data_IF_875164988467
#
_entry.id   IF_875164988467
#
_cell.length_a   1.000
_cell.length_b   1.000
_cell.length_c   1.000
_cell.angle_alpha   90.00
_cell.angle_beta   90.00
_cell.angle_gamma   90.00
#
_symmetry.space_group_name_H-M   'P 1'
#
loop_
_entity.id
_entity.type
_entity.pdbx_description
1 polymer ?
#
# COMPACT_ATOMS: atom_id res chain seq x y z
N UNK A 1 76.37 6.82 1.05
CA UNK A 1 75.03 6.83 0.85
C UNK A 1 74.36 5.58 0.85
N UNK A 2 73.77 5.48 1.39
CA UNK A 2 73.10 4.09 1.85
C UNK A 2 71.40 4.48 1.51
N UNK A 3 70.78 4.27 0.40
CA UNK A 3 69.49 4.35 0.33
C UNK A 3 68.65 3.49 0.80
N UNK A 4 67.37 3.72 1.18
CA UNK A 4 66.69 2.35 2.33
C UNK A 4 65.42 2.65 1.50
N UNK A 5 65.11 1.74 0.67
CA UNK A 5 63.60 1.78 0.23
C UNK A 5 62.67 1.41 1.56
N UNK A 6 62.00 2.36 1.49
CA UNK A 6 60.36 1.85 2.74
C UNK A 6 59.41 1.62 1.88
N UNK A 7 59.12 0.47 1.70
CA UNK A 7 57.73 -0.22 1.07
C UNK A 7 56.73 -0.06 2.11
N UNK A 8 55.55 0.91 1.43
CA UNK A 8 54.49 0.80 2.35
C UNK A 8 53.20 0.05 1.99
N UNK A 9 52.97 -0.87 2.55
CA UNK A 9 52.08 -1.84 2.63
C UNK A 9 51.02 -1.05 2.70
N UNK A 10 49.75 -0.84 1.70
CA UNK A 10 48.37 -0.34 1.79
C UNK A 10 48.38 -1.58 2.15
N UNK A 11 47.17 -1.46 3.79
CA UNK A 11 46.07 -2.49 4.24
C UNK A 11 44.52 -2.04 3.48
N UNK A 12 44.24 -2.78 2.53
CA UNK A 12 42.90 -2.90 2.01
C UNK A 12 42.34 -3.02 3.50
N UNK A 13 41.66 -2.08 4.20
CA UNK A 13 40.78 -2.36 5.26
C UNK A 13 39.43 -2.42 4.31
N UNK A 14 38.81 -4.06 4.36
CA UNK A 14 37.76 -4.60 4.00
C UNK A 14 36.92 -3.92 4.86
N UNK A 15 35.90 -3.02 4.61
CA UNK A 15 34.92 -2.39 5.83
C UNK A 15 33.86 -3.86 5.58
N UNK A 16 33.37 -4.91 6.36
CA UNK A 16 32.46 -5.55 6.41
C UNK A 16 31.44 -4.56 6.89
N UNK A 17 30.40 -5.83 5.48
CA UNK A 17 29.29 -4.89 5.64
C UNK A 17 28.03 -5.25 6.75
N UNK A 18 27.62 -4.82 7.50
CA UNK A 18 27.14 -5.10 8.76
C UNK A 18 25.74 -6.08 8.14
N UNK A 19 25.56 -7.08 8.35
CA UNK A 19 24.60 -8.11 8.21
C UNK A 19 22.88 -7.35 8.75
N UNK A 20 22.39 -7.84 7.76
CA UNK A 20 20.83 -7.22 7.71
C UNK A 20 20.31 -8.12 8.88
N UNK A 21 19.76 -7.20 9.97
CA UNK A 21 18.83 -7.96 10.86
C UNK A 21 17.78 -8.30 10.58
N UNK A 22 16.99 -9.49 9.95
CA UNK A 22 15.70 -9.49 9.82
C UNK A 22 14.91 -10.28 10.71
N UNK A 23 15.64 -10.87 11.94
CA UNK A 23 15.00 -11.51 13.04
C UNK A 23 14.19 -12.44 12.45
N UNK A 24 12.48 -12.74 13.11
CA UNK A 24 11.73 -13.68 12.48
C UNK A 24 10.57 -12.91 11.37
N UNK A 25 11.12 -11.59 10.80
CA UNK A 25 10.11 -10.55 10.00
C UNK A 25 10.59 -11.33 8.23
N UNK A 26 8.84 -11.44 7.75
CA UNK A 26 9.38 -11.63 6.20
C UNK A 26 9.61 -10.59 5.33
N UNK A 27 10.02 -11.13 4.90
CA UNK A 27 11.03 -10.15 3.83
C UNK A 27 10.57 -10.96 2.34
N UNK A 28 9.71 -9.85 1.57
CA UNK A 28 8.75 -9.78 0.40
C UNK A 28 10.42 -9.08 -0.39
N UNK A 29 10.52 -9.99 -2.12
CA UNK A 29 11.23 -9.30 -2.91
C UNK A 29 11.03 -8.05 -3.72
N UNK A 30 10.39 -7.27 -3.01
CA UNK A 30 9.60 -5.99 -3.73
C UNK A 30 10.61 -4.79 -3.96
N UNK A 31 11.87 -5.04 -3.44
CA UNK A 31 12.89 -4.09 -3.77
C UNK A 31 13.94 -4.57 -3.56
N UNK A 32 15.20 -4.34 -3.76
CA UNK A 32 16.65 -4.81 -3.59
C UNK A 32 17.42 -4.85 -2.33
N UNK A 33 16.41 -4.47 -1.46
CA UNK A 33 17.04 -4.21 0.21
C UNK A 33 17.63 -6.11 0.61
N UNK A 34 17.22 -7.09 0.44
CA UNK A 34 17.79 -8.09 0.65
C UNK A 34 18.93 -8.96 -0.59
N UNK A 35 18.91 -8.41 -1.59
CA UNK A 35 19.72 -8.87 -2.58
C UNK A 35 21.12 -8.39 -3.01
N UNK A 36 22.00 -9.32 -2.56
CA UNK A 36 23.57 -8.88 -3.25
C UNK A 36 23.98 -8.92 -4.64
N UNK A 37 23.78 -10.47 -5.21
CA UNK A 37 23.90 -10.30 -6.51
C UNK A 37 22.70 -11.20 -7.43
N UNK A 38 22.69 -11.79 -8.38
CA UNK A 38 21.46 -12.30 -9.48
C UNK A 38 22.03 -12.56 -10.71
N UNK A 39 22.19 -13.29 -11.31
CA UNK A 39 22.28 -14.36 -12.42
C UNK A 39 21.18 -14.60 -13.28
N UNK A 40 20.66 -14.55 -14.36
CA UNK A 40 19.56 -15.10 -14.77
C UNK A 40 18.37 -14.51 -14.35
N UNK A 41 18.35 -13.86 -13.23
CA UNK A 41 16.91 -13.14 -12.22
C UNK A 41 16.66 -11.89 -12.65
N UNK A 42 15.26 -11.81 -12.87
CA UNK A 42 14.96 -10.55 -12.90
C UNK A 42 13.75 -10.09 -12.02
N UNK A 43 13.53 -8.57 -11.63
CA UNK A 43 12.28 -8.31 -10.63
C UNK A 43 11.57 -8.00 -11.77
N UNK A 44 9.86 -8.94 -10.93
CA UNK A 44 8.69 -8.77 -12.01
C UNK A 44 7.59 -8.62 -11.24
N UNK A 45 7.12 -6.98 -11.58
CA UNK A 45 5.28 -7.06 -11.14
C UNK A 45 4.39 -7.90 -11.61
N UNK A 46 3.71 -8.25 -10.79
CA UNK A 46 2.46 -8.92 -10.93
C UNK A 46 1.46 -8.38 -11.19
N UNK A 47 0.48 -8.54 -11.96
CA UNK A 47 -0.65 -7.94 -12.40
C UNK A 47 -1.71 -8.57 -11.48
N UNK A 48 -3.00 -7.69 -10.53
CA UNK A 48 -4.25 -8.27 -10.26
C UNK A 48 -5.00 -9.12 -10.93
N UNK A 49 -5.92 -10.34 -10.73
CA UNK A 49 -6.92 -11.14 -11.17
C UNK A 49 -7.85 -10.35 -11.41
N UNK A 50 -8.85 -9.40 -12.34
CA UNK A 50 -10.65 -8.96 -12.28
C UNK A 50 -10.81 -10.32 -11.71
N UNK A 51 -12.52 -9.55 -10.85
CA UNK A 51 -13.28 -10.66 -10.49
C UNK A 51 -14.71 -9.90 -10.89
N UNK A 52 -15.85 -9.92 -10.23
CA UNK A 52 -16.84 -8.96 -10.45
C UNK A 52 -16.99 -7.65 -9.87
N UNK A 53 -18.05 -7.20 -10.54
CA UNK A 53 -18.41 -5.66 -9.59
C UNK A 53 -18.77 -6.48 -8.02
N UNK A 54 -18.40 -5.39 -6.99
CA UNK A 54 -18.18 -5.53 -6.01
C UNK A 54 -19.19 -4.94 -5.20
N UNK A 55 -19.46 -3.49 -5.68
CA UNK A 55 -20.13 -2.42 -5.07
C UNK A 55 -20.68 -1.33 -6.05
N UNK A 56 -22.00 -1.17 -6.63
CA UNK A 56 -22.47 -0.24 -7.32
C UNK A 56 -22.91 0.75 -6.72
N UNK A 57 -23.29 2.26 -7.02
CA UNK A 57 -23.74 3.29 -6.15
C UNK A 57 -24.70 3.90 -7.42
N UNK A 58 -25.57 3.19 -6.84
CA UNK A 58 -27.13 3.11 -7.26
C UNK A 58 -27.88 4.29 -6.82
N UNK A 59 -27.88 4.41 -5.43
CA UNK A 59 -28.74 5.43 -4.86
C UNK A 59 -29.27 6.91 -4.96
N UNK A 60 -30.30 7.46 -5.14
CA UNK A 60 -29.79 8.83 -5.16
C UNK A 60 -29.05 10.26 -4.52
N UNK A 61 -28.94 9.43 -3.62
CA UNK A 61 -27.70 10.29 -2.95
C UNK A 61 -26.12 9.96 -3.13
N UNK A 62 -25.91 8.84 -3.64
CA UNK A 62 -24.66 8.60 -3.66
C UNK A 62 -24.13 9.42 -5.58
N UNK A 63 -24.75 9.48 -6.47
CA UNK A 63 -24.69 9.81 -7.88
C UNK A 63 -23.59 9.65 -8.19
N UNK A 64 -23.47 10.37 -9.56
CA UNK A 64 -22.16 9.45 -10.55
C UNK A 64 -21.22 9.82 -10.59
N UNK A 65 -20.62 10.41 -9.98
CA UNK A 65 -19.35 10.75 -9.45
C UNK A 65 -18.41 10.20 -7.43
N UNK A 66 -19.25 9.22 -7.79
CA UNK A 66 -19.01 8.54 -6.21
C UNK A 66 -17.39 7.97 -6.53
N UNK A 67 -16.51 8.04 -5.26
CA UNK A 67 -15.12 7.74 -5.07
C UNK A 67 -14.57 7.81 -3.94
N UNK A 68 -13.24 8.02 -3.98
CA UNK A 68 -12.53 7.54 -2.70
C UNK A 68 -13.46 6.57 -1.80
N UNK A 69 -13.06 5.03 -2.17
CA UNK A 69 -13.31 3.91 -1.38
C UNK A 69 -12.35 3.76 -0.49
N UNK A 70 -12.76 3.21 0.78
CA UNK A 70 -11.99 3.14 1.71
C UNK A 70 -12.42 1.79 2.53
N UNK A 71 -11.91 0.96 2.29
CA UNK A 71 -12.07 -0.35 2.85
C UNK A 71 -10.94 -0.84 3.98
N UNK A 72 -12.00 -1.37 4.71
CA UNK A 72 -11.20 -1.76 6.48
C UNK A 72 -11.92 -3.23 6.51
N UNK A 73 -10.96 -4.28 7.59
CA UNK A 73 -11.35 -4.57 8.02
C UNK A 73 -11.59 -4.69 9.85
N UNK A 74 -12.92 -4.76 10.63
CA UNK A 74 -12.84 -4.84 11.82
C UNK A 74 -13.64 -6.14 12.58
N UNK A 75 -12.33 -6.80 12.83
CA UNK A 75 -12.92 -8.32 13.35
C UNK A 75 -13.45 -8.91 12.45
N UNK A 76 -14.97 -9.67 12.41
CA UNK A 76 -15.16 -10.73 10.84
C UNK A 76 -16.07 -9.55 10.28
N UNK A 77 -16.21 -7.99 10.64
CA UNK A 77 -16.77 -7.35 9.65
C UNK A 77 -15.90 -6.32 8.71
N UNK A 78 -15.86 -6.77 7.45
CA UNK A 78 -15.86 -5.69 6.45
C UNK A 78 -16.30 -4.50 6.57
N UNK A 79 -15.67 -3.26 6.13
CA UNK A 79 -16.25 -1.46 5.97
C UNK A 79 -16.12 -1.03 4.66
N UNK A 80 -16.92 -0.44 3.95
CA UNK A 80 -16.43 0.27 3.07
C UNK A 80 -16.89 1.92 3.73
N UNK A 81 -16.44 2.34 3.07
CA UNK A 81 -16.77 4.49 3.32
C UNK A 81 -16.26 4.90 2.14
N UNK A 82 -17.10 5.75 1.25
CA UNK A 82 -17.54 6.05 -0.30
C UNK A 82 -17.60 7.76 0.03
N UNK A 83 -17.25 8.70 -0.89
CA UNK A 83 -17.72 9.64 -0.92
C UNK A 83 -19.32 9.33 -2.20
N UNK A 84 -20.51 10.33 -2.01
CA UNK A 84 -21.35 10.45 -2.65
C UNK A 84 -21.17 11.56 -3.20
N UNK A 85 -21.16 11.83 -4.46
CA UNK A 85 -21.28 12.86 -5.64
C UNK A 85 -21.73 12.84 -6.37
N UNK A 86 -22.53 14.18 -7.02
CA UNK A 86 -23.22 14.01 -8.28
C UNK A 86 -22.58 15.11 -9.18
N UNK A 87 -22.22 14.78 -10.44
CA UNK A 87 -21.97 15.76 -11.23
C UNK A 87 -23.03 16.19 -12.25
N UNK A 88 -23.71 17.30 -11.97
CA UNK A 88 -24.70 17.57 -12.99
C UNK A 88 -24.37 17.93 -14.87
N UNK A 89 -25.15 18.55 -15.45
CA UNK A 89 -24.91 18.31 -16.86
C UNK A 89 -24.10 20.12 -17.34
N UNK A 90 -23.29 19.63 -18.31
CA UNK A 90 -22.34 20.26 -18.90
C UNK A 90 -21.83 21.61 -18.72
N UNK A 91 -21.28 22.06 -17.40
CA UNK A 91 -21.27 23.41 -17.12
C UNK A 91 -21.95 23.68 -14.99
N UNK A 92 -22.59 22.49 -15.47
CA UNK A 92 -23.93 22.90 -13.90
C UNK A 92 -22.45 22.55 -12.90
N UNK A 93 -23.10 23.10 -11.37
CA UNK A 93 -22.93 22.87 -10.31
C UNK A 93 -23.59 21.57 -9.87
N UNK A 94 -22.89 20.43 -9.21
CA UNK A 94 -23.41 19.57 -8.14
C UNK A 94 -24.85 19.93 -8.07
N UNK A 95 -25.87 19.14 -8.42
CA UNK A 95 -27.09 19.13 -7.87
C UNK A 95 -28.12 19.03 -6.44
N UNK A 96 -26.64 18.52 -5.43
CA UNK A 96 -26.70 18.15 -4.20
C UNK A 96 -25.01 18.24 -3.81
N UNK A 97 -25.23 18.50 -2.00
CA UNK A 97 -24.10 18.64 -1.48
C UNK A 97 -23.51 16.97 -1.66
N UNK A 98 -22.43 16.86 -1.06
CA UNK A 98 -21.29 15.79 -1.09
C UNK A 98 -21.85 15.09 0.25
N UNK A 99 -21.65 14.07 0.27
CA UNK A 99 -21.82 13.12 1.35
C UNK A 99 -20.62 12.14 1.10
N UNK A 100 -20.68 11.33 2.62
CA UNK A 100 -19.95 10.09 2.76
C UNK A 100 -21.05 8.70 3.70
N UNK A 101 -21.13 7.71 2.10
CA UNK A 101 -21.79 6.46 2.11
C UNK A 101 -20.91 5.29 3.08
N UNK A 102 -21.59 4.79 3.20
CA UNK A 102 -21.25 3.17 3.98
C UNK A 102 -21.76 2.15 3.56
N UNK A 103 -21.12 1.07 3.35
CA UNK A 103 -21.41 -0.59 3.01
C UNK A 103 -20.12 -1.29 4.01
N UNK A 104 -21.00 -2.50 4.18
CA UNK A 104 -20.75 -3.48 4.99
C UNK A 104 -20.49 -4.74 4.46
N UNK A 105 -19.52 -5.96 4.66
CA UNK A 105 -20.04 -7.48 4.17
C UNK A 105 -19.14 -7.93 5.45
N UNK A 106 -19.41 -9.36 5.28
CA UNK A 106 -19.22 -10.53 6.49
C UNK A 106 -18.18 -11.29 5.65
N UNK A 107 -18.19 -11.42 4.39
CA UNK A 107 -17.20 -12.30 3.42
C UNK A 107 -15.90 -11.18 2.34
N UNK A 108 -16.41 -9.57 2.37
CA UNK A 108 -15.46 -8.81 1.52
C UNK A 108 -15.73 -8.97 0.19
N UNK A 109 -16.31 -9.64 -0.45
CA UNK A 109 -17.41 -10.28 -1.69
C UNK A 109 -18.60 -9.08 -1.87
N UNK A 110 -19.87 -10.04 -1.30
CA UNK A 110 -20.87 -8.91 -1.22
C UNK A 110 -21.39 -7.99 -0.46
N UNK A 111 -21.39 -7.08 -0.53
CA UNK A 111 -21.80 -6.11 0.14
C UNK A 111 -23.25 -5.27 0.55
N UNK A 112 -23.67 -5.31 1.34
CA UNK A 112 -24.69 -4.36 2.12
C UNK A 112 -24.85 -2.92 2.40
N UNK A 113 -25.59 -2.40 1.52
CA UNK A 113 -25.77 -0.72 2.12
C UNK A 113 -26.72 -0.86 3.49
N UNK A 114 -26.85 -0.67 4.38
CA UNK A 114 -27.56 -0.51 5.69
C UNK A 114 -28.32 0.85 5.59
N UNK A 115 -29.77 0.75 6.16
CA UNK A 115 -30.67 1.82 6.57
C UNK A 115 -30.29 2.76 7.65
N UNK A 116 -28.96 3.43 7.84
CA UNK A 116 -28.45 3.95 8.83
C UNK A 116 -29.22 4.82 9.72
N UNK A 117 -30.28 5.37 9.26
CA UNK A 117 -31.17 6.03 9.86
C UNK A 117 -30.41 7.53 10.68
N UNK A 118 -29.15 7.99 10.65
CA UNK A 118 -28.54 8.61 10.88
C UNK A 118 -28.66 10.29 10.21
N UNK A 119 -28.75 10.79 8.96
CA UNK A 119 -28.85 11.95 8.17
C UNK A 119 -30.13 11.51 7.08
N UNK A 120 -30.94 12.74 7.02
CA UNK A 120 -31.76 12.80 6.53
C UNK A 120 -31.73 13.40 4.77
N UNK A 121 -32.12 12.51 3.74
CA UNK A 121 -31.93 12.55 2.33
C UNK A 121 -33.64 12.77 1.80
N UNK A 122 -33.84 13.93 1.16
CA UNK A 122 -35.06 14.17 0.52
C UNK A 122 -36.13 13.88 1.46
N UNK A 123 -36.21 13.82 2.43
CA UNK A 123 -37.33 13.68 3.75
C UNK A 123 -37.61 12.54 4.20
N UNK A 124 -36.41 11.59 3.81
CA UNK A 124 -35.92 10.16 4.51
C UNK A 124 -34.72 10.10 5.28
N UNK A 125 -34.90 9.17 6.10
CA UNK A 125 -33.38 8.91 7.04
C UNK A 125 -33.13 7.20 6.59
N UNK A 126 -33.47 6.94 5.59
CA UNK A 126 -34.08 5.00 4.78
C UNK A 126 -32.41 5.39 3.62
N UNK A 127 -31.60 5.72 4.26
CA UNK A 127 -30.03 5.20 3.16
C UNK A 127 -28.92 5.22 4.23
N UNK A 128 -27.67 5.07 4.12
CA UNK A 128 -26.52 4.46 4.62
C UNK A 128 -25.53 5.70 4.61
N UNK A 129 -25.81 7.05 4.72
CA UNK A 129 -25.09 8.03 4.74
C UNK A 129 -24.39 8.30 6.08
N UNK A 130 -23.30 8.27 6.54
CA UNK A 130 -22.57 8.25 7.88
C UNK A 130 -22.16 9.58 7.76
N UNK A 131 -22.14 10.44 7.00
CA UNK A 131 -21.18 11.90 7.20
C UNK A 131 -21.96 13.16 6.13
N UNK A 132 -22.31 13.66 6.51
CA UNK A 132 -22.51 15.05 5.69
C UNK A 132 -21.72 16.44 5.71
N UNK A 133 -22.14 17.55 5.29
CA UNK A 133 -21.34 19.21 5.37
C UNK A 133 -19.59 18.58 5.47
N UNK A 134 -19.49 19.71 6.05
CA UNK A 134 -17.65 19.83 6.52
C UNK A 134 -17.14 18.22 6.17
N UNK A 135 -15.85 17.71 5.58
CA UNK A 135 -15.20 16.54 5.36
C UNK A 135 -15.99 15.34 5.01
N UNK A 136 -17.41 16.03 4.53
CA UNK A 136 -17.86 14.99 3.21
C UNK A 136 -16.90 14.00 2.22
N UNK A 137 -16.30 14.79 1.44
CA UNK A 137 -15.69 14.87 -0.02
C UNK A 137 -14.20 14.25 0.47
N UNK A 138 -13.79 13.92 1.28
CA UNK A 138 -12.71 13.35 1.14
C UNK A 138 -12.12 12.71 2.30
N UNK A 139 -13.12 12.18 3.09
CA UNK A 139 -13.40 11.26 4.25
C UNK A 139 -12.76 9.75 4.10
N UNK A 140 -11.57 9.63 4.86
CA UNK A 140 -11.20 8.28 4.69
C UNK A 140 -10.51 7.76 5.91
N UNK A 141 -11.88 7.09 6.40
CA UNK A 141 -11.77 6.46 7.53
C UNK A 141 -10.33 5.21 8.15
N UNK A 142 -10.19 4.75 9.03
CA UNK A 142 -9.08 3.83 9.29
C UNK A 142 -9.11 3.40 10.55
N UNK A 143 -9.25 1.89 11.28
CA UNK A 143 -9.18 1.46 12.23
C UNK A 143 -7.88 1.88 13.16
N UNK A 144 -7.97 2.98 14.18
CA UNK A 144 -7.27 2.86 14.95
C UNK A 144 -6.41 1.83 15.77
N UNK A 145 -5.15 1.33 15.23
CA UNK A 145 -4.22 0.09 16.30
C UNK A 145 -3.28 1.07 17.19
N UNK A 146 -3.30 2.10 17.53
CA UNK A 146 -2.51 2.53 18.48
C UNK A 146 -3.21 1.76 19.90
N UNK A 147 -2.03 1.42 20.15
CA UNK A 147 -2.56 0.40 21.82
C UNK A 147 -2.81 1.50 23.06
N UNK A 148 -2.44 2.46 23.09
CA UNK A 148 -3.23 3.59 23.60
C UNK A 148 -4.45 4.65 23.16
N UNK A 149 -4.85 4.45 22.14
CA UNK A 149 -6.14 4.93 21.48
C UNK A 149 -7.40 4.23 22.45
N UNK A 150 -7.95 5.52 22.76
CA UNK A 150 -9.33 5.25 23.83
C UNK A 150 -10.23 5.26 22.84
N UNK A 151 -11.37 4.00 23.76
CA UNK A 151 -12.51 3.54 23.05
C UNK A 151 -13.40 4.56 22.09
N UNK A 152 -13.73 5.88 22.65
CA UNK A 152 -14.17 6.91 21.93
C UNK A 152 -13.92 6.88 20.83
N UNK A 153 -12.11 6.99 20.42
CA UNK A 153 -11.74 7.43 19.10
C UNK A 153 -11.56 6.23 18.63
N UNK A 154 -11.98 5.23 18.69
CA UNK A 154 -11.25 3.81 18.05
C UNK A 154 -11.29 3.84 16.43
N UNK A 155 -11.95 4.73 15.62
CA UNK A 155 -12.19 5.08 14.50
C UNK A 155 -11.23 6.36 14.44
N UNK A 156 -10.37 7.33 13.44
CA UNK A 156 -10.35 8.04 13.06
C UNK A 156 -10.22 8.47 11.41
N UNK A 157 -10.18 9.46 11.46
CA UNK A 157 -9.90 9.84 10.02
C UNK A 157 -9.61 11.47 9.45
N UNK A 158 -8.69 11.93 8.68
CA UNK A 158 -8.41 12.99 8.07
C UNK A 158 -9.27 13.37 6.84
N UNK A 159 -10.23 14.52 7.06
CA UNK A 159 -11.01 15.10 6.11
C UNK A 159 -10.81 16.58 6.05
N UNK A 160 -11.03 17.02 4.75
CA UNK A 160 -10.79 18.49 4.30
C UNK A 160 -12.40 19.15 4.52
N UNK A 161 -12.10 20.41 4.87
CA UNK A 161 -13.29 21.48 5.35
C UNK A 161 -13.78 21.63 4.23
N UNK A 162 -14.99 21.84 3.79
CA UNK A 162 -15.83 22.40 2.95
C UNK A 162 -15.91 21.44 1.86
N UNK A 163 -16.90 21.01 0.85
CA UNK A 163 -17.13 20.52 -0.09
C UNK A 163 -17.56 21.02 -1.45
N UNK A 164 -18.16 19.78 -2.63
CA UNK A 164 -18.24 20.55 -3.74
C UNK A 164 -19.40 21.63 -4.02
N UNK A 165 -19.87 22.16 -3.20
CA UNK A 165 -21.12 23.01 -3.24
C UNK A 165 -20.48 24.22 -2.12
N UNK A 166 -20.29 23.93 -1.14
CA UNK A 166 -19.27 25.10 0.10
C UNK A 166 -18.49 24.72 -0.05
N UNK A 167 -17.43 25.38 -0.80
CA UNK A 167 -16.10 25.83 -1.18
C UNK A 167 -15.54 26.89 -0.11
N UNK A 168 -14.72 25.87 0.73
CA UNK A 168 -14.43 27.55 1.70
C UNK A 168 -12.88 27.28 0.96
N UNK A 169 -12.50 28.97 1.70
CA UNK A 169 -11.52 29.35 0.84
C UNK A 169 -9.77 28.88 1.17
N UNK A 170 -9.71 28.30 1.91
CA UNK A 170 -8.74 27.48 2.68
C UNK A 170 -9.00 26.22 2.90
N UNK A 171 -9.39 25.31 2.00
CA UNK A 171 -9.81 23.98 2.58
C UNK A 171 -8.36 22.74 3.08
N UNK A 172 -8.82 23.06 4.49
CA UNK A 172 -8.22 21.94 4.96
C UNK A 172 -8.26 20.85 6.28
N UNK A 173 -7.61 19.73 6.26
CA UNK A 173 -8.29 18.77 6.86
C UNK A 173 -8.22 19.26 8.50
N UNK A 174 -9.45 18.41 8.85
CA UNK A 174 -9.60 18.09 10.53
C UNK A 174 -9.56 16.50 11.06
N UNK A 175 -9.18 16.45 12.10
CA UNK A 175 -9.06 15.07 12.58
C UNK A 175 -10.67 14.97 13.17
N UNK A 176 -10.95 13.42 12.56
CA UNK A 176 -11.96 12.60 13.05
C UNK A 176 -11.99 12.29 13.64
N UNK A 177 -13.00 11.86 15.04
CA UNK A 177 -12.74 10.25 15.71
C UNK A 177 -14.51 10.09 15.50
N UNK A 178 -14.70 8.22 15.65
CA UNK A 178 -15.52 8.07 16.22
C UNK A 178 -15.51 6.69 17.10
N UNK A 179 -16.28 6.19 17.93
CA UNK A 179 -16.47 4.98 18.81
C UNK A 179 -17.29 3.60 17.66
N UNK A 180 -17.89 4.09 16.65
CA UNK A 180 -18.46 3.08 16.21
C UNK A 180 -18.43 2.97 14.83
N UNK A 181 -17.46 3.66 14.36
CA UNK A 181 -17.27 4.08 13.00
C UNK A 181 -18.27 4.67 11.83
N UNK A 182 -19.79 5.02 12.40
CA UNK A 182 -20.83 5.33 11.83
C UNK A 182 -21.36 7.26 12.15
N UNK A 183 -20.74 7.29 13.57
CA UNK A 183 -21.01 8.53 14.32
C UNK A 183 -19.84 9.11 14.53
N UNK A 184 -19.54 10.44 13.75
CA UNK A 184 -18.44 10.65 13.53
C UNK A 184 -18.21 11.97 14.30
N UNK A 185 -17.55 12.92 15.22
CA UNK A 185 -17.36 14.17 15.73
C UNK A 185 -15.80 14.83 15.56
N UNK A 186 -16.02 15.62 15.12
CA UNK A 186 -14.38 16.64 15.37
C UNK A 186 -13.44 16.07 16.56
N UNK A 187 -12.20 16.21 15.88
CA UNK A 187 -11.53 15.92 17.93
C UNK A 187 -11.43 17.66 17.96
N UNK A 188 -11.12 18.77 17.22
CA UNK A 188 -10.53 20.37 17.13
C UNK A 188 -11.60 20.61 15.82
N UNK A 189 -11.92 22.09 16.47
CA UNK A 189 -12.40 22.75 15.11
C UNK A 189 -11.40 23.22 14.68
N UNK A 190 -9.98 23.13 14.75
CA UNK A 190 -8.56 23.94 13.51
C UNK A 190 -7.96 22.53 12.56
N UNK A 191 -7.97 22.92 11.53
CA UNK A 191 -7.23 22.68 10.80
C UNK A 191 -5.52 21.85 11.50
N UNK A 192 -5.67 20.18 10.83
CA UNK A 192 -4.68 19.61 11.49
C UNK A 192 -3.34 19.26 10.62
N UNK A 193 -3.57 19.86 9.45
CA UNK A 193 -2.32 20.22 8.58
C UNK A 193 -2.80 20.60 7.45
N UNK A 194 -1.78 21.81 7.68
CA UNK A 194 -2.07 23.10 5.97
C UNK A 194 -1.32 23.19 4.57
N UNK A 195 -0.39 22.52 5.11
CA UNK A 195 0.77 22.33 3.94
C UNK A 195 0.14 21.29 2.56
N UNK A 196 -0.60 21.24 1.87
CA UNK A 196 -1.59 20.50 1.02
C UNK A 196 -2.30 20.91 0.09
N UNK A 197 -2.83 20.27 -0.87
CA UNK A 197 -3.98 20.37 -2.10
C UNK A 197 -5.02 20.16 -1.02
N UNK A 198 -5.55 18.67 -0.88
CA UNK A 198 -6.10 18.23 0.36
C UNK A 198 -7.53 18.36 -0.52
N UNK A 199 -7.51 18.13 -1.81
CA UNK A 199 -8.88 18.03 -2.45
C UNK A 199 -9.05 16.67 -2.96
N UNK A 200 -7.84 15.88 -2.80
CA UNK A 200 -8.49 14.17 -2.68
C UNK A 200 -7.90 13.32 -1.31
N UNK A 201 -8.21 12.02 -1.68
CA UNK A 201 -8.56 10.62 -0.65
C UNK A 201 -6.85 11.40 0.36
N UNK A 202 -6.93 11.76 1.52
CA UNK A 202 -5.95 11.84 2.30
C UNK A 202 -5.90 10.80 3.22
N UNK A 203 -4.75 9.89 3.25
CA UNK A 203 -4.76 8.62 4.26
C UNK A 203 -4.46 8.87 5.62
N UNK A 204 -4.56 8.43 6.88
CA UNK A 204 -3.68 8.09 7.76
C UNK A 204 -3.93 6.71 8.75
N UNK A 205 -2.52 6.31 9.24
CA UNK A 205 -2.72 5.51 10.28
C UNK A 205 -1.98 5.73 11.33
N UNK A 206 -2.10 4.55 12.31
CA UNK A 206 -1.13 4.27 13.16
C UNK A 206 0.91 3.29 12.37
N UNK A 207 1.59 3.98 12.24
CA UNK A 207 2.21 3.00 12.36
C UNK A 207 3.06 2.27 12.91
N UNK A 208 3.08 1.08 13.62
CA UNK A 208 3.99 0.09 15.11
C UNK A 208 4.95 0.38 14.58
N UNK A 209 5.65 0.28 13.65
CA UNK A 209 7.37 0.29 13.32
C UNK A 209 8.00 1.91 14.03
N UNK A 210 7.26 2.93 13.58
CA UNK A 210 7.60 4.18 14.10
C UNK A 210 6.93 4.27 15.52
N UNK A 211 5.68 4.03 15.99
CA UNK A 211 5.48 4.03 17.28
C UNK A 211 4.51 5.22 17.09
N UNK A 212 3.92 5.97 15.77
CA UNK A 212 3.28 7.30 15.75
C UNK A 212 2.26 7.21 14.74
N UNK A 213 1.45 8.25 14.08
CA UNK A 213 0.73 7.83 13.34
C UNK A 213 1.69 8.82 11.98
N UNK A 214 1.07 8.26 11.00
CA UNK A 214 1.38 8.41 9.67
C UNK A 214 0.55 8.97 8.50
N UNK A 215 0.44 10.03 7.63
CA UNK A 215 -0.62 10.78 6.88
C UNK A 215 0.30 10.95 5.38
N UNK A 216 -0.67 10.79 4.27
CA UNK A 216 -0.05 10.99 2.74
C UNK A 216 -1.57 11.84 2.43
N UNK A 217 -0.80 12.57 1.82
CA UNK A 217 -1.97 13.45 0.99
C UNK A 217 -1.06 14.07 -0.70
N UNK A 218 -1.79 14.10 -1.28
CA UNK A 218 -1.77 15.27 -2.82
C UNK A 218 -1.20 16.73 -2.52
N UNK A 219 0.17 17.05 -3.09
CA UNK A 219 0.58 18.33 -3.64
C UNK A 219 0.41 19.05 -5.08
N UNK A 220 1.39 20.12 -5.00
CA UNK A 220 1.86 20.18 -6.22
C UNK A 220 2.84 20.57 -5.95
N UNK A 221 4.05 20.15 -6.93
CA UNK A 221 5.34 20.25 -7.47
C UNK A 221 6.31 21.44 -7.54
N UNK A 222 5.45 22.26 -7.99
CA UNK A 222 5.28 23.61 -8.26
C UNK A 222 4.38 24.98 -7.60
N UNK A 223 4.32 26.32 -7.89
CA UNK A 223 3.35 27.03 -7.37
C UNK A 223 2.84 27.04 -5.62
N UNK A 224 1.15 26.80 -5.68
CA UNK A 224 1.16 27.16 -4.50
C UNK A 224 -0.29 26.91 -4.67
N UNK A 225 -0.65 25.79 -3.40
CA UNK A 225 -2.44 25.30 -3.21
C UNK A 225 -2.58 25.49 -1.83
N UNK A 226 -2.08 26.33 -0.87
CA UNK A 226 -2.59 26.27 0.34
C UNK A 226 -2.60 27.42 0.76
N UNK A 227 -2.54 27.92 2.27
CA UNK A 227 -3.52 29.20 2.32
C UNK A 227 -3.02 30.86 1.74
N UNK A 228 -2.22 30.38 0.61
CA UNK A 228 -1.75 31.39 0.24
C UNK A 228 -3.35 31.90 -1.10
N UNK A 229 -3.46 30.42 -1.15
CA UNK A 229 -4.41 30.30 -2.29
C UNK A 229 -4.55 29.15 -3.56
N UNK A 230 -4.96 29.60 -4.68
CA UNK A 230 -5.07 28.18 -5.14
C UNK A 230 -4.13 28.25 -6.66
N UNK A 231 -3.06 28.55 -7.33
CA UNK A 231 -2.21 28.25 -8.30
C UNK A 231 -1.34 26.99 -8.12
N UNK A 232 -1.45 26.43 -8.87
CA UNK A 232 -0.55 24.55 -9.12
C UNK A 232 0.18 25.14 -9.95
N UNK A 233 1.34 24.84 -10.18
CA UNK A 233 2.19 24.53 -11.32
C UNK A 233 3.09 22.75 -10.99
N UNK A 234 3.58 22.54 -12.12
CA UNK A 234 4.48 21.25 -12.03
C UNK A 234 3.39 20.02 -11.75
N UNK A 235 3.56 19.36 -11.40
CA UNK A 235 2.77 17.87 -11.64
C UNK A 235 2.57 17.76 -10.26
N UNK A 236 0.81 16.63 -9.90
CA UNK A 236 0.62 15.73 -9.04
C UNK A 236 1.63 14.93 -8.34
N UNK A 237 1.84 15.35 -6.55
CA UNK A 237 3.05 14.61 -6.30
C UNK A 237 2.17 14.52 -5.07
N UNK A 238 3.04 13.43 -3.79
CA UNK A 238 2.59 12.93 -2.50
C UNK A 238 3.54 13.14 -1.77
N UNK A 239 2.94 13.39 -0.28
CA UNK A 239 3.76 13.91 0.53
C UNK A 239 3.08 13.35 1.89
N UNK A 240 4.41 13.53 3.14
CA UNK A 240 3.73 12.93 3.92
C UNK A 240 4.10 13.29 5.81
N UNK A 241 3.70 13.43 6.43
CA UNK A 241 3.90 13.99 7.95
C UNK A 241 3.67 12.66 8.89
N UNK A 242 4.31 12.92 9.82
CA UNK A 242 4.38 11.94 11.38
C UNK A 242 3.37 12.85 12.51
N UNK A 243 3.07 12.00 13.10
CA UNK A 243 2.10 12.95 14.53
C UNK A 243 2.51 11.96 15.95
N UNK A 244 1.89 12.34 16.94
CA UNK A 244 2.11 11.47 18.36
C UNK A 244 0.86 11.80 18.87
N UNK A 245 0.05 12.01 18.45
CA UNK A 245 -1.07 12.47 18.87
C UNK A 245 -2.59 12.52 18.02
N UNK A 246 -1.86 12.36 16.49
CA UNK A 246 -3.04 12.31 15.57
C UNK A 246 -3.21 14.02 15.46
N UNK A 247 -2.90 15.04 15.92
CA UNK A 247 -3.40 16.21 16.09
C UNK A 247 -2.57 17.52 15.96
N UNK A 248 -1.30 16.89 16.39
CA UNK A 248 -0.17 17.74 16.07
C UNK A 248 0.86 17.16 14.72
N UNK A 249 1.25 17.64 13.72
CA UNK A 249 1.75 16.82 12.37
C UNK A 249 3.47 17.79 12.24
N UNK A 250 4.44 16.63 12.21
CA UNK A 250 5.77 17.08 12.04
C UNK A 250 6.01 16.57 11.00
N UNK A 251 7.49 16.75 10.96
CA UNK A 251 8.33 15.67 9.75
C UNK A 251 7.94 15.51 8.62
N UNK A 252 7.60 16.78 7.81
CA UNK A 252 6.67 16.79 6.55
C UNK A 252 7.83 16.70 5.61
N UNK A 253 7.75 15.46 4.60
CA UNK A 253 8.56 15.28 3.03
C UNK A 253 7.64 15.30 2.02
N UNK A 254 8.40 15.64 1.10
CA UNK A 254 7.63 15.35 -0.35
C UNK A 254 8.55 13.38 -0.10
N UNK A 255 7.74 12.76 -1.16
CA UNK A 255 8.25 11.47 -1.53
C UNK A 255 8.84 11.76 -2.84
N UNK A 256 9.79 10.65 -2.05
CA UNK A 256 10.70 10.64 -3.24
C UNK A 256 10.82 9.07 -4.04
N UNK A 257 11.18 8.84 -5.43
CA UNK A 257 11.02 7.58 -5.99
C UNK A 257 12.29 7.33 -6.82
N UNK A 258 13.43 7.44 -6.43
CA UNK A 258 14.81 7.32 -7.11
C UNK A 258 14.95 8.20 -8.17
N UNK A 259 16.52 8.72 -8.48
CA UNK A 259 16.46 9.65 -9.62
C UNK A 259 16.38 8.98 -11.16
N UNK A 260 16.22 8.04 -11.09
CA UNK A 260 15.84 7.57 -12.67
C UNK A 260 14.48 7.52 -12.82
N UNK A 261 13.59 7.85 -11.90
CA UNK A 261 11.52 7.39 -12.05
C UNK A 261 11.62 8.76 -12.97
N UNK A 262 10.20 8.42 -13.99
CA UNK A 262 9.85 9.45 -14.54
C UNK A 262 8.62 10.51 -13.69
N UNK A 263 8.99 11.60 -14.18
CA UNK A 263 7.83 12.60 -13.70
C UNK A 263 6.55 12.21 -14.01
N UNK A 264 5.60 11.82 -13.08
CA UNK A 264 4.17 11.78 -13.45
C UNK A 264 3.38 12.27 -12.31
N UNK A 265 1.94 12.41 -13.12
CA UNK A 265 0.80 13.20 -12.33
C UNK A 265 0.27 11.68 -11.52
N UNK A 266 1.13 12.05 -10.15
CA UNK A 266 0.19 11.06 -8.77
C UNK A 266 -1.39 11.59 -8.14
N UNK A 267 -1.98 11.26 -7.89
CA UNK A 267 -3.53 11.89 -8.13
C UNK A 267 -3.71 11.14 -6.42
N UNK A 268 -4.40 10.23 -6.32
CA UNK A 268 -4.36 9.29 -5.05
C UNK A 268 -2.94 8.79 -4.33
N UNK A 269 -2.92 8.07 -3.14
CA UNK A 269 -1.90 7.42 -2.47
C UNK A 269 -2.19 5.86 -2.46
N UNK A 270 -3.01 5.71 -1.36
CA UNK A 270 -3.73 4.63 -0.97
C UNK A 270 -2.57 3.95 0.21
N UNK A 271 -1.70 4.49 0.21
CA UNK A 271 -0.84 3.83 1.19
C UNK A 271 -0.66 3.13 2.41
N UNK A 272 -0.79 1.83 3.13
CA UNK A 272 -1.09 1.77 4.38
C UNK A 272 0.56 0.24 4.24
N UNK A 273 0.60 0.43 5.47
CA UNK A 273 1.73 -0.76 6.35
C UNK A 273 0.84 -1.85 5.42
N UNK A 274 1.89 -2.88 5.06
CA UNK A 274 1.36 -4.36 4.54
C UNK A 274 1.20 -5.12 5.97
N UNK A 275 -0.19 -5.50 6.00
CA UNK A 275 -0.16 -6.39 6.78
C UNK A 275 1.02 -7.49 7.58
N UNK A 276 1.45 -8.49 6.30
CA UNK A 276 2.54 -9.64 6.76
C UNK A 276 3.53 -9.37 6.78
N UNK A 277 4.06 -7.96 6.73
CA UNK A 277 5.47 -7.86 6.70
C UNK A 277 5.57 -5.90 6.82
N UNK A 278 5.03 -5.94 8.74
CA UNK A 278 4.78 -4.26 8.79
C UNK A 278 5.60 -3.23 8.41
N UNK A 279 6.99 -3.56 8.52
CA UNK A 279 8.15 -3.03 8.19
C UNK A 279 8.12 -2.62 6.66
N UNK A 280 7.05 -2.72 5.65
CA UNK A 280 6.88 -2.55 4.40
C UNK A 280 5.52 -2.02 4.40
N UNK A 281 5.76 -0.36 3.73
CA UNK A 281 4.55 0.17 3.33
C UNK A 281 4.60 -0.13 1.82
N UNK A 282 3.11 -0.24 1.29
CA UNK A 282 2.45 -0.72 0.23
C UNK A 282 1.59 0.28 -0.25
N UNK A 283 1.52 1.08 -1.47
CA UNK A 283 0.98 1.98 -2.15
C UNK A 283 0.31 1.71 -3.79
N UNK A 284 -0.77 2.29 -3.74
CA UNK A 284 -1.39 2.11 -5.57
C UNK A 284 -1.62 3.53 -5.66
N UNK A 285 -0.60 4.18 -6.03
CA UNK A 285 -0.76 5.82 -6.39
C UNK A 285 -1.41 5.52 -7.39
N UNK A 286 -2.26 6.19 -7.69
CA UNK A 286 -3.75 6.60 -9.41
C UNK A 286 -2.25 7.60 -9.82
N UNK A 287 -1.79 7.02 -11.40
CA UNK A 287 -1.26 7.81 -12.36
C UNK A 287 -2.46 8.52 -13.43
N UNK A 288 -1.99 9.61 -13.60
CA UNK A 288 -3.12 10.68 -14.17
C UNK A 288 -2.56 10.98 -15.86
N UNK A 289 -3.58 10.41 -16.70
CA UNK A 289 -3.03 10.65 -18.13
C UNK A 289 -4.11 12.06 -18.72
N UNK A 290 -3.35 13.40 -18.63
CA UNK A 290 -4.27 14.73 -18.77
C UNK A 290 -4.43 14.46 -20.11
N UNK A 291 -3.82 13.57 -21.08
CA UNK A 291 -4.65 13.76 -22.54
C UNK A 291 -6.23 13.26 -22.53
N UNK A 292 -6.53 11.79 -22.09
CA UNK A 292 -7.80 11.73 -22.12
C UNK A 292 -8.25 11.79 -20.35
N UNK A 293 -8.25 12.49 -19.51
CA UNK A 293 -8.19 12.34 -18.19
C UNK A 293 -8.67 11.41 -17.93
N UNK A 294 -7.85 10.23 -18.05
CA UNK A 294 -7.65 8.80 -17.71
C UNK A 294 -6.75 8.70 -16.38
N UNK A 295 -6.98 7.84 -15.92
CA UNK A 295 -6.05 6.74 -14.63
C UNK A 295 -5.59 5.53 -14.82
N UNK A 296 -5.02 5.21 -13.82
CA UNK A 296 -4.41 3.94 -13.90
C UNK A 296 -3.30 3.69 -12.82
N UNK A 297 -3.74 2.65 -11.98
CA UNK A 297 -2.74 2.55 -11.01
C UNK A 297 -1.42 2.03 -10.87
N UNK A 298 -0.27 2.39 -10.32
CA UNK A 298 1.07 1.91 -10.04
C UNK A 298 1.14 1.39 -8.69
N UNK A 299 1.98 0.29 -8.82
CA UNK A 299 2.94 -0.48 -7.48
C UNK A 299 3.60 0.78 -7.11
N UNK A 300 3.84 0.90 -5.85
CA UNK A 300 4.71 1.45 -5.05
C UNK A 300 5.09 0.94 -3.58
N UNK A 301 6.58 0.59 -3.19
CA UNK A 301 6.88 -0.03 -1.43
C UNK A 301 7.62 0.91 -0.97
N UNK A 302 7.91 1.12 0.42
CA UNK A 302 8.83 1.95 0.75
C UNK A 302 9.04 1.07 2.04
N UNK A 303 10.32 1.37 2.83
CA UNK A 303 10.73 0.79 4.26
C UNK A 303 10.41 2.04 5.15
N UNK A 304 10.52 3.02 4.54
CA UNK A 304 10.78 4.62 5.62
C UNK A 304 9.66 5.79 5.41
N UNK A 305 8.97 5.38 4.29
CA UNK A 305 7.68 6.32 4.26
C UNK A 305 8.06 7.23 3.52
N UNK A 306 9.43 7.48 2.90
CA UNK A 306 9.52 9.09 2.20
C UNK A 306 10.17 8.44 1.10
N UNK A 307 11.32 7.44 0.84
CA UNK A 307 11.77 7.07 -0.55
C UNK A 307 10.83 5.55 -0.79
N UNK A 308 9.87 5.66 -2.09
CA UNK A 308 9.20 4.95 -2.66
C UNK A 308 9.96 3.95 -3.68
N UNK A 309 10.24 2.70 -3.77
CA UNK A 309 10.47 1.88 -5.27
C UNK A 309 9.14 1.83 -5.57
N UNK A 310 9.10 3.07 -7.29
CA UNK A 310 7.57 2.65 -8.05
C UNK A 310 7.77 1.90 -9.32
N UNK A 311 6.79 0.85 -9.44
CA UNK A 311 6.80 0.78 -10.60
C UNK A 311 6.14 1.30 -11.59
N UNK A 312 6.68 1.31 -12.93
CA UNK A 312 6.40 2.27 -13.81
C UNK A 312 5.59 1.54 -14.67
N UNK A 313 5.34 0.21 -14.62
CA UNK A 313 3.91 -0.72 -15.19
C UNK A 313 2.83 -0.77 -14.63
N UNK A 314 1.91 -0.07 -15.07
CA UNK A 314 0.45 0.09 -14.74
C UNK A 314 -0.17 -1.39 -14.41
N UNK A 315 -0.98 -1.68 -12.82
CA UNK A 315 -1.06 -2.32 -12.02
C UNK A 315 -2.48 -2.75 -12.87
N UNK A 316 -3.54 -2.09 -13.06
CA UNK A 316 -4.84 -1.75 -13.74
C UNK A 316 -4.88 -0.79 -15.23
N UNK A 317 -3.70 -1.37 -16.29
CA UNK A 317 -3.94 -0.60 -17.33
C UNK A 317 -5.44 0.23 -17.86
N UNK A 318 -5.32 1.50 -18.65
CA UNK A 318 -6.22 2.25 -18.85
C UNK A 318 -7.66 1.65 -19.60
N UNK A 319 -6.74 -0.12 -20.53
CA UNK A 319 -7.54 0.05 -21.56
C UNK A 319 -8.44 -1.54 -20.63
N UNK A 320 -8.19 -1.67 -19.12
CA UNK A 320 -8.03 -2.86 -18.60
C UNK A 320 -8.83 -2.49 -17.55
N UNK A 321 -9.88 -3.88 -17.16
CA UNK A 321 -10.81 -4.70 -17.76
C UNK A 321 -11.44 -3.85 -19.12
N UNK A 322 -11.89 -4.85 -20.26
CA UNK A 322 -12.30 -4.54 -21.57
C UNK A 322 -13.72 -3.29 -21.58
N UNK A 323 -13.98 -2.59 -20.42
CA UNK A 323 -15.16 -1.99 -20.28
C UNK A 323 -14.61 -0.80 -19.43
N UNK A 324 -13.46 -0.41 -19.40
CA UNK A 324 -13.46 0.99 -18.60
C UNK A 324 -12.33 1.49 -19.06
N UNK A 325 -12.44 1.49 -20.22
CA UNK A 325 -11.42 3.01 -21.20
C UNK A 325 -11.55 4.40 -21.14
N UNK A 326 -13.09 4.66 -19.70
CA UNK A 326 -13.37 5.99 -19.32
C UNK A 326 -12.79 7.05 -18.75
N UNK A 327 -12.64 7.94 -18.45
CA UNK A 327 -12.29 9.02 -17.92
C UNK A 327 -12.88 8.58 -16.43
N UNK A 328 -11.08 8.43 -15.73
CA UNK A 328 -11.26 8.25 -14.06
C UNK A 328 -11.48 7.34 -13.80
N UNK A 329 -11.52 6.47 -14.73
CA UNK A 329 -11.85 5.06 -14.02
C UNK A 329 -10.13 4.09 -13.71
N UNK A 330 -10.48 3.47 -12.71
CA UNK A 330 -9.44 3.08 -12.08
C UNK A 330 -8.66 3.52 -10.61
N UNK A 331 -9.26 4.19 -10.17
CA UNK A 331 -8.47 4.30 -8.66
C UNK A 331 -8.61 3.63 -8.25
N UNK A 332 -7.53 3.18 -7.55
CA UNK A 332 -7.66 2.02 -6.67
C UNK A 332 -8.07 2.94 -5.47
N UNK A 333 -8.93 1.68 -4.78
CA UNK A 333 -9.11 1.92 -3.34
C UNK A 333 -8.22 1.47 -2.09
N UNK A 334 -8.27 2.41 -0.98
CA UNK A 334 -7.14 1.90 0.43
C UNK A 334 -7.68 0.35 0.22
N UNK A 335 -7.36 -0.12 1.05
CA UNK A 335 -7.75 -1.61 2.05
C UNK A 335 -6.81 -2.73 0.76
N UNK A 336 -6.24 -3.42 1.41
CA UNK A 336 -5.73 -4.59 1.23
C UNK A 336 -6.52 -5.73 1.95
N UNK A 337 -7.20 -6.35 1.67
CA UNK A 337 -7.97 -7.54 2.56
C UNK A 337 -7.66 -9.15 2.41
N UNK A 338 -7.58 -9.65 3.54
CA UNK A 338 -7.55 -11.13 3.44
C UNK A 338 -8.86 -11.32 3.79
N UNK A 339 -9.60 -12.05 2.78
CA UNK A 339 -11.23 -12.78 3.02
C UNK A 339 -10.91 -13.73 3.48
N UNK A 340 -12.46 -14.54 4.21
CA UNK A 340 -12.42 -15.65 4.71
C UNK A 340 -12.64 -16.60 4.02
N UNK A 341 -12.26 -17.86 4.20
CA UNK A 341 -12.03 -19.15 3.27
C UNK A 341 -10.54 -18.92 1.94
N UNK A 342 -10.28 -17.74 1.88
CA UNK A 342 -9.14 -17.25 1.00
C UNK A 342 -7.85 -17.56 1.10
N UNK A 343 -7.27 -18.11 1.55
CA UNK A 343 -6.00 -18.04 2.44
C UNK A 343 -4.43 -17.56 1.58
N UNK A 344 -4.78 -17.65 -0.06
CA UNK A 344 -3.81 -17.77 -0.82
C UNK A 344 -4.43 -16.89 -1.99
N UNK A 345 -4.80 -15.41 -1.56
CA UNK A 345 -5.25 -14.45 -2.18
C UNK A 345 -5.52 -13.38 -1.03
N UNK A 346 -4.96 -11.98 -1.71
CA UNK A 346 -5.27 -10.66 -0.92
C UNK A 346 -6.36 -10.11 -2.12
N UNK A 347 -7.37 -9.68 -1.55
CA UNK A 347 -8.37 -8.48 -2.26
C UNK A 347 -7.87 -6.92 -1.97
N UNK A 348 -8.13 -6.84 -3.23
CA UNK A 348 -7.98 -5.06 -3.54
C UNK A 348 -9.46 -4.45 -4.30
N UNK A 349 -9.76 -3.85 -4.42
CA UNK A 349 -10.96 -2.91 -5.24
C UNK A 349 -10.10 -1.67 -6.40
N UNK A 350 -10.89 -1.60 -7.43
CA UNK A 350 -10.33 -0.36 -7.92
C UNK A 350 -11.82 0.41 -8.62
N UNK A 351 -11.82 1.63 -8.37
CA UNK A 351 -13.58 2.38 -9.49
C UNK A 351 -13.53 2.13 -10.73
N UNK A 352 -14.16 1.78 -11.60
CA UNK A 352 -14.61 1.85 -12.56
C UNK A 352 -16.23 3.05 -12.89
N UNK A 353 -16.48 3.16 -14.12
CA UNK A 353 -17.76 4.21 -14.23
C UNK A 353 -17.59 5.42 -13.68
N UNK A 354 -16.78 6.51 -13.92
CA UNK A 354 -16.77 7.47 -13.51
C UNK A 354 -17.92 8.24 -14.35
N UNK A 355 -18.76 9.36 -13.97
CA UNK A 355 -19.29 9.96 -15.14
C UNK A 355 -20.16 9.00 -16.02
N UNK A 356 -20.34 7.91 -15.98
CA UNK A 356 -21.27 6.37 -16.86
C UNK A 356 -22.59 6.00 -15.84
N UNK A 357 -22.96 5.60 -16.20
CA UNK A 357 -24.45 5.77 -15.56
C UNK A 357 -24.62 4.04 -14.67
N UNK A 358 -25.87 3.15 -14.49
CA UNK A 358 -26.42 3.95 -13.34
C UNK A 358 -25.83 4.64 -11.68
N UNK A 359 -24.53 4.35 -11.95
CA UNK A 359 -23.57 5.06 -11.08
C UNK A 359 -22.18 4.72 -10.74
N UNK A 360 -21.64 5.08 -10.38
CA UNK A 360 -19.90 4.91 -10.46
C UNK A 360 -20.30 3.64 -9.21
N UNK A 361 -18.98 2.40 -9.63
CA UNK A 361 -18.90 1.04 -8.67
C UNK A 361 -17.36 0.84 -8.51
N UNK A 362 -17.32 0.06 -7.27
CA UNK A 362 -16.19 -0.75 -7.53
C UNK A 362 -15.62 -2.45 -7.94
N UNK A 363 -14.74 -2.81 -8.60
CA UNK A 363 -14.57 -4.56 -9.26
C UNK A 363 -13.46 -4.65 -7.90
N UNK A 364 -13.90 -5.86 -7.83
CA UNK A 364 -12.72 -6.71 -6.92
C UNK A 364 -11.87 -7.43 -8.03
N UNK A 365 -10.40 -7.37 -7.23
CA UNK A 365 -9.15 -7.82 -8.00
C UNK A 365 -8.16 -8.36 -6.79
N UNK A 366 -7.50 -9.53 -7.36
CA UNK A 366 -6.99 -10.25 -6.24
C UNK A 366 -5.47 -10.31 -6.55
N UNK A 367 -4.58 -10.37 -5.92
CA UNK A 367 -3.24 -10.98 -6.13
C UNK A 367 -2.93 -12.37 -5.43
N UNK A 368 -2.12 -12.73 -5.91
CA UNK A 368 -1.34 -13.94 -4.82
C UNK A 368 -1.08 -13.45 -3.55
N UNK A 369 -1.51 -14.08 -2.59
CA UNK A 369 -0.40 -13.49 -1.19
C UNK A 369 0.99 -13.07 -1.62
N UNK A 370 1.61 -12.17 -0.72
CA UNK A 370 2.74 -11.47 -0.96
C UNK A 370 2.90 -11.53 -2.12
N UNK A 371 2.19 -11.81 -3.16
CA UNK A 371 2.29 -11.89 -4.61
C UNK A 371 2.75 -10.69 -5.47
N UNK A 372 3.25 -9.25 -4.47
CA UNK A 372 2.85 -8.00 -5.95
C UNK A 372 4.30 -8.28 -6.76
N UNK A 373 5.42 -8.68 -6.47
CA UNK A 373 6.52 -8.50 -7.35
C UNK A 373 7.11 -10.02 -6.61
N UNK A 374 8.05 -10.36 -7.52
CA UNK A 374 8.86 -11.32 -7.47
C UNK A 374 10.02 -11.60 -8.07
N UNK A 375 11.19 -11.81 -7.25
CA UNK A 375 12.80 -12.91 -8.32
C UNK A 375 12.22 -13.53 -9.77
N UNK A 376 12.35 -13.42 -10.32
CA UNK A 376 11.29 -14.12 -11.41
C UNK A 376 12.96 -14.62 -12.75
N UNK A 377 12.85 -16.50 -12.52
CA UNK A 377 14.25 -16.90 -13.42
C UNK A 377 13.38 -17.83 -13.82
N UNK A 378 14.33 -17.90 -14.99
CA UNK A 378 14.00 -19.63 -16.13
C UNK A 378 14.84 -20.36 -15.73
N UNK A 379 15.87 -19.77 -15.73
CA UNK A 379 17.00 -20.36 -15.11
C UNK A 379 17.97 -19.33 -14.44
N UNK A 380 18.51 -19.62 -13.13
CA UNK A 380 18.88 -18.52 -12.20
C UNK A 380 19.33 -18.67 -10.89
N UNK A 381 20.22 -17.45 -10.25
CA UNK A 381 20.78 -17.49 -8.97
C UNK A 381 20.55 -16.56 -8.63
N UNK A 382 19.95 -16.48 -7.08
CA UNK A 382 20.26 -15.25 -6.22
C UNK A 382 20.66 -15.35 -5.07
N UNK A 383 21.73 -14.54 -4.81
CA UNK A 383 22.26 -14.62 -3.49
C UNK A 383 22.16 -13.40 -2.49
N UNK A 384 21.46 -13.16 -1.16
CA UNK A 384 21.03 -12.15 -0.80
C UNK A 384 22.98 -11.74 0.01
N UNK A 385 22.73 -10.01 0.23
CA UNK A 385 23.38 -9.84 1.38
C UNK A 385 23.68 -10.46 2.70
N UNK A 386 24.71 -10.73 3.59
CA UNK A 386 24.77 -10.74 4.46
C UNK A 386 23.94 -10.69 5.56
N UNK A 387 23.25 -11.71 6.35
CA UNK A 387 21.80 -11.30 6.98
C UNK A 387 21.84 -11.99 8.29
N UNK A 388 21.55 -12.11 8.87
CA UNK A 388 21.09 -12.75 10.72
C UNK A 388 19.52 -12.56 10.65
N UNK A 389 19.43 -13.55 11.75
CA UNK A 389 17.57 -14.37 11.48
C UNK A 389 17.40 -14.67 13.20
N UNK A 390 16.46 -14.68 13.55
CA UNK A 390 15.81 -15.67 14.78
C UNK A 390 14.89 -16.98 14.06
N UNK A 391 15.11 -17.75 14.39
CA UNK A 391 14.39 -19.17 14.54
C UNK A 391 14.95 -20.30 14.30
N UNK A 392 14.33 -21.30 13.96
CA UNK A 392 14.76 -22.57 13.62
C UNK A 392 14.60 -23.17 12.15
N UNK A 393 13.68 -22.56 11.42
CA UNK A 393 12.99 -23.16 9.94
C UNK A 393 13.40 -21.68 9.08
N UNK A 394 13.23 -22.20 7.58
CA UNK A 394 13.33 -20.80 6.97
C UNK A 394 11.85 -21.32 5.75
N UNK A 395 10.89 -20.78 5.54
CA UNK A 395 9.94 -20.82 4.86
C UNK A 395 10.28 -19.53 3.44
N UNK A 396 9.37 -20.02 2.35
CA UNK A 396 9.80 -19.36 1.28
C UNK A 396 8.04 -19.49 0.71
N UNK A 397 7.76 -18.31 -0.05
CA UNK A 397 6.91 -17.96 -1.08
C UNK A 397 7.36 -17.81 -2.15
N UNK A 398 6.95 -18.72 -3.03
CA UNK A 398 7.32 -19.38 -4.34
C UNK A 398 6.73 -19.86 -5.11
N UNK A 399 6.38 -19.87 -6.07
CA UNK A 399 5.62 -20.17 -7.43
C UNK A 399 6.92 -20.70 -8.08
N UNK A 400 6.74 -22.49 -8.17
CA UNK A 400 8.49 -22.99 -9.07
C UNK A 400 7.75 -24.25 -10.30
N UNK A 401 7.91 -24.12 -11.37
CA UNK A 401 7.38 -24.75 -12.40
C UNK A 401 8.44 -26.08 -13.05
N UNK A 402 9.84 -25.64 -12.50
CA UNK A 402 10.77 -26.33 -12.06
C UNK A 402 11.18 -26.69 -11.23
N UNK A 403 12.57 -26.81 -10.08
CA UNK A 403 13.36 -26.87 -9.36
C UNK A 403 13.58 -25.88 -8.57
N UNK A 404 13.75 -25.99 -7.17
CA UNK A 404 14.52 -24.68 -6.60
C UNK A 404 14.99 -24.97 -5.78
N UNK A 405 15.59 -24.68 -5.07
CA UNK A 405 16.76 -25.08 -3.95
C UNK A 405 17.74 -24.00 -3.56
N UNK A 406 17.87 -24.29 -2.33
CA UNK A 406 18.22 -22.89 -1.62
C UNK A 406 19.51 -23.70 -1.15
N UNK A 407 20.70 -22.46 -0.74
CA UNK A 407 21.91 -23.23 0.39
C UNK A 407 22.00 -22.42 1.48
N UNK A 408 22.64 -22.51 2.16
CA UNK A 408 22.96 -21.58 3.52
C UNK A 408 24.66 -21.00 3.34
N UNK A 409 25.23 -19.89 3.41
CA UNK A 409 26.73 -19.59 3.10
C UNK A 409 26.93 -19.17 4.44
N UNK A 410 28.27 -19.50 4.73
CA UNK A 410 29.05 -18.56 5.56
C UNK A 410 29.16 -16.84 4.59
N UNK A 411 29.85 -16.16 5.40
CA UNK A 411 30.00 -14.40 5.16
C UNK A 411 31.17 -14.83 3.91
N UNK A 412 31.77 -15.87 4.00
CA UNK A 412 32.93 -15.59 2.49
C UNK A 412 31.89 -16.27 1.11
N UNK A 413 30.64 -17.03 1.42
CA UNK A 413 30.16 -16.99 0.28
C UNK A 413 30.30 -18.86 0.49
N UNK A 414 31.32 -19.51 1.53
CA UNK A 414 31.22 -20.76 0.82
C UNK A 414 30.12 -21.97 1.75
N UNK A 415 29.28 -22.99 1.21
CA UNK A 415 28.54 -23.67 1.52
C UNK A 415 28.43 -23.96 3.06
N UNK A 416 27.63 -24.08 3.92
CA UNK A 416 27.99 -24.76 4.98
C UNK A 416 27.67 -25.92 5.03
N UNK A 417 28.19 -27.37 5.69
CA UNK A 417 28.22 -28.60 5.47
C UNK A 417 26.68 -29.16 6.22
N UNK A 418 25.95 -29.68 5.40
CA UNK A 418 24.69 -30.28 5.10
C UNK A 418 23.59 -29.31 4.74
N UNK A 419 23.93 -27.78 4.82
CA UNK A 419 23.31 -26.88 3.92
C UNK A 419 22.93 -26.58 2.50
N UNK A 420 24.13 -27.16 1.51
CA UNK A 420 24.57 -27.42 0.46
C UNK A 420 23.08 -27.28 -0.68
N UNK A 421 23.18 -26.91 -1.51
CA UNK A 421 22.19 -27.22 -2.73
C UNK A 421 21.77 -28.63 -2.73
N UNK A 422 22.84 -29.43 -2.94
CA UNK A 422 22.91 -30.86 -2.78
C UNK A 422 21.81 -31.58 -1.44
N UNK A 423 22.52 -30.90 -0.65
CA UNK A 423 21.32 -31.05 0.93
C UNK A 423 20.25 -30.86 0.72
N UNK A 424 19.63 -29.90 -0.14
CA UNK A 424 18.20 -29.35 -0.03
C UNK A 424 17.39 -30.29 -0.66
N UNK A 425 16.18 -30.35 -0.09
CA UNK A 425 15.03 -30.93 -0.65
C UNK A 425 14.58 -30.06 -1.94
N UNK A 426 14.35 -30.22 -3.02
CA UNK A 426 13.88 -29.58 -4.46
C UNK A 426 12.37 -29.19 -3.89
N UNK A 427 12.05 -27.64 -4.38
CA UNK A 427 11.07 -27.20 -3.98
C UNK A 427 9.97 -27.28 -5.27
N UNK A 428 8.86 -27.34 -5.92
CA UNK A 428 7.93 -27.38 -6.69
C UNK A 428 7.06 -26.89 -6.71
N UNK A 429 5.96 -26.21 -6.93
CA UNK A 429 4.28 -26.00 -6.91
C UNK A 429 4.35 -24.40 -6.44
N UNK A 430 3.56 -24.27 -6.62
CA UNK A 430 2.75 -22.49 -5.92
C UNK A 430 2.57 -22.86 -4.31
N UNK A 431 3.13 -22.45 -3.42
CA UNK A 431 4.12 -22.69 -2.57
C UNK A 431 4.06 -21.10 -1.44
N UNK A 432 2.85 -20.45 -0.48
CA UNK A 432 3.40 -19.88 0.10
C UNK A 432 4.06 -19.20 1.45
N UNK A 433 4.05 -20.56 2.12
CA UNK A 433 5.01 -21.07 3.53
C UNK A 433 5.24 -21.61 3.64
N UNK A 434 6.20 -22.45 2.65
CA UNK A 434 6.92 -23.94 2.66
C UNK A 434 8.49 -23.64 2.83
N UNK A 435 8.36 -24.41 4.72
CA UNK A 435 9.43 -24.81 5.30
C UNK A 435 10.67 -25.89 4.05
N UNK A 436 11.69 -25.01 4.31
CA UNK A 436 12.91 -25.24 3.24
C UNK A 436 13.52 -26.66 4.57
N UNK A 437 13.74 -27.85 3.60
CA UNK A 437 14.67 -28.91 3.94
C UNK A 437 15.94 -28.81 3.83
N UNK A 438 16.87 -29.28 4.61
CA UNK A 438 18.47 -29.68 4.57
C UNK A 438 18.69 -31.24 5.13
N UNK A 439 19.61 -31.98 4.54
CA UNK A 439 20.19 -33.02 5.27
C UNK A 439 20.68 -32.68 6.46
N UNK A 440 21.49 -31.44 6.71
CA UNK A 440 21.78 -30.81 7.95
C UNK A 440 20.58 -30.16 9.04
N UNK A 441 19.15 -30.72 8.68
CA UNK A 441 18.22 -30.29 9.76
C UNK A 441 18.10 -28.76 9.81
N UNK A 442 17.98 -28.84 11.02
CA UNK A 442 17.67 -27.49 11.91
C UNK A 442 18.55 -26.11 11.29
N UNK A 443 18.12 -25.60 11.38
CA UNK A 443 18.77 -24.22 11.22
C UNK A 443 19.03 -23.64 12.70
N UNK A 444 18.93 -23.86 13.89
CA UNK A 444 18.86 -23.51 15.15
C UNK A 444 20.24 -23.19 15.45
N UNK A 445 21.27 -23.95 15.09
CA UNK A 445 22.84 -23.84 15.22
C UNK A 445 23.40 -22.93 14.31
N UNK A 446 22.59 -22.01 13.32
CA UNK A 446 23.00 -20.28 12.63
C UNK A 446 22.30 -19.58 13.31
N UNK A 447 21.44 -19.72 14.01
CA UNK A 447 20.41 -18.52 14.46
C UNK A 447 21.49 -17.60 15.17
N UNK A 448 21.30 -15.75 14.81
CA UNK A 448 22.26 -14.85 15.04
C UNK A 448 23.45 -14.84 14.85
N UNK A 449 23.70 -15.94 13.77
CA UNK A 449 25.61 -16.03 13.07
C UNK A 449 24.76 -14.70 11.65
N UNK A 450 26.03 -14.32 10.99
CA UNK A 450 26.14 -13.55 9.96
C UNK A 450 25.87 -14.93 8.48
N UNK A 451 24.89 -15.04 7.72
CA UNK A 451 25.11 -15.93 6.81
C UNK A 451 24.41 -15.45 5.53
N UNK A 452 24.66 -16.42 4.32
CA UNK A 452 23.46 -15.95 3.08
C UNK A 452 23.00 -16.75 2.57
N UNK A 453 22.03 -16.12 1.69
CA UNK A 453 21.08 -17.67 1.26
C UNK A 453 21.19 -17.33 -0.30
N UNK A 454 22.02 -18.34 -0.63
CA UNK A 454 21.88 -18.82 -2.17
C UNK A 454 20.43 -19.51 -2.37
N UNK A 455 19.89 -18.79 -3.76
CA UNK A 455 18.72 -19.36 -4.30
C UNK A 455 19.22 -19.85 -5.44
N UNK A 456 18.77 -21.20 -6.31
CA UNK A 456 19.10 -21.91 -7.52
C UNK A 456 17.82 -22.12 -7.78
N UNK A 457 17.02 -21.16 -8.74
CA UNK A 457 16.29 -21.00 -9.30
C UNK A 457 15.61 -21.74 -10.91
N UNK A 458 14.72 -22.44 -11.52
CA UNK A 458 14.42 -23.15 -12.35
C UNK A 458 12.79 -22.59 -12.60
N UNK A 459 12.73 -22.04 -13.60
CA UNK A 459 11.05 -21.20 -13.93
C UNK A 459 10.83 -21.34 -12.68
N UNK A 460 10.55 -20.06 -11.82
CA UNK A 460 10.34 -19.89 -10.87
C UNK A 460 10.23 -18.65 -10.42
N UNK A 461 9.33 -18.35 -9.45
CA UNK A 461 8.88 -16.79 -9.37
C UNK A 461 9.37 -17.06 -7.51
N UNK A 462 10.06 -16.31 -6.81
CA UNK A 462 10.40 -15.72 -5.47
C UNK A 462 9.99 -14.83 -5.18
N UNK A 463 8.99 -14.99 -4.20
CA UNK A 463 8.23 -13.77 -3.71
C UNK A 463 8.66 -13.31 -2.18
N UNK A 464 8.84 -14.22 -1.28
CA UNK A 464 9.55 -13.39 0.20
C UNK A 464 10.01 -14.72 0.49
N UNK A 465 10.91 -14.61 1.83
CA UNK A 465 11.07 -15.52 2.82
C UNK A 465 10.51 -14.95 4.39
N UNK A 466 10.79 -16.50 5.13
CA UNK A 466 10.55 -15.68 6.42
C UNK A 466 11.32 -16.90 7.41
N UNK A 467 12.09 -16.34 8.05
CA UNK A 467 12.65 -17.47 9.47
C UNK A 467 11.59 -17.39 10.60
N UNK A 468 11.09 -18.72 10.76
CA UNK A 468 10.38 -19.28 11.83
C UNK A 468 10.62 -20.51 13.27
N UNK A 469 10.17 -19.94 14.17
CA UNK A 469 11.09 -21.16 15.23
C UNK A 469 10.69 -22.52 15.18
#
# INVERSE_FOLDING_TARGET
MKSAFILLAFTASCLSVEPLQLGSSRELFVDKHLIESKIGVTMKMHKPQAHDVALVCDAPWEGNTSGYFTLLQDDDLYRCYYRGSHHGEKGGRPSQSGVTCYAESRDGIIWTKPKLGLHEFEGSKDNNITHKGDGCSTFAPFLDTNPNCPPESRYKALATTGDNVERKKNPSPQAWHSPDGLRWSVMRDKPVITAGSFDSQNTAFFDHELGAYRAYWRYFTGGYTDERGWKPAGVRAIRTATSKDFLTWENQADLAYGKDAPTVQLYTNAVRPYARAPHLLLGFPTRYQPKGSQVEPVLMTSRDGVNFKRWEEPLIPITAPKDRDWNRSNYMTIGVLSLPGKPNELSVYASEAYYQGPGSRIRRFTFRVDGFVSASSAKGELITKPLTFEGTKLTLNLLSQGETRVEVQDEAGKAIPGFALDDCTPLKGDLIDQAVTWKGGSLATLAGKSVRLRFAMQKADLFALQFVP
#
